data_IF_293396134958
#
_entry.id   IF_293396134958
#
_cell.length_a   1.000
_cell.length_b   1.000
_cell.length_c   1.000
_cell.angle_alpha   90.00
_cell.angle_beta   90.00
_cell.angle_gamma   90.00
#
_symmetry.space_group_name_H-M   'P 1'
#
loop_
_entity.id
_entity.type
_entity.pdbx_description
1 polymer ?
#
# COMPACT_ATOMS: atom_id res chain seq x y z
N UNK A 1 2.61 30.98 -31.19
CA UNK A 1 3.53 30.22 -30.21
C UNK A 1 2.62 30.46 -28.96
N UNK A 2 2.12 28.95 -28.54
CA UNK A 2 1.53 28.86 -27.72
C UNK A 2 2.03 28.42 -26.34
N UNK A 3 2.00 29.63 -25.10
CA UNK A 3 2.31 29.23 -23.69
C UNK A 3 2.43 28.25 -22.84
N UNK A 4 3.35 28.74 -22.05
CA UNK A 4 3.72 27.94 -20.85
C UNK A 4 4.04 26.25 -20.89
N UNK A 5 5.15 26.32 -21.10
CA UNK A 5 5.67 24.76 -20.14
C UNK A 5 6.17 24.88 -18.98
N UNK A 6 5.50 25.17 -17.77
CA UNK A 6 6.27 24.96 -16.66
C UNK A 6 5.07 23.91 -16.02
N UNK A 7 5.66 23.33 -14.97
CA UNK A 7 4.74 22.58 -14.22
C UNK A 7 3.65 21.98 -14.08
N UNK A 8 3.90 20.63 -15.09
CA UNK A 8 3.03 19.45 -14.55
C UNK A 8 3.83 18.21 -14.71
N UNK A 9 4.23 18.11 -13.96
CA UNK A 9 4.66 16.59 -13.82
C UNK A 9 3.57 15.85 -14.58
N UNK A 10 3.17 14.48 -14.75
CA UNK A 10 2.63 13.84 -15.24
C UNK A 10 2.02 13.03 -14.60
N UNK A 11 1.37 12.08 -14.16
CA UNK A 11 1.22 11.06 -13.48
C UNK A 11 2.19 9.94 -13.55
N UNK A 12 2.68 9.63 -14.80
CA UNK A 12 3.60 9.17 -15.35
C UNK A 12 5.37 9.11 -14.16
N UNK A 13 5.51 10.36 -14.51
CA UNK A 13 6.60 11.17 -14.28
C UNK A 13 6.48 11.07 -12.16
N UNK A 14 5.23 11.18 -11.77
CA UNK A 14 5.39 11.21 -10.44
C UNK A 14 5.03 9.71 -10.27
N UNK A 15 4.25 8.61 -10.95
CA UNK A 15 4.38 7.41 -10.66
C UNK A 15 6.05 7.18 -10.79
N UNK A 16 6.53 7.15 -11.92
CA UNK A 16 8.41 6.42 -11.83
C UNK A 16 9.20 7.37 -11.07
N UNK A 17 8.95 8.54 -10.04
CA UNK A 17 9.75 8.91 -8.77
C UNK A 17 9.73 7.72 -7.36
N UNK A 18 8.60 6.86 -7.87
CA UNK A 18 8.09 6.04 -6.56
C UNK A 18 8.71 5.09 -7.21
N UNK A 19 8.40 4.03 -8.38
CA UNK A 19 8.88 2.79 -8.73
C UNK A 19 10.32 2.79 -8.85
N UNK A 20 11.18 3.76 -9.09
CA UNK A 20 12.85 3.81 -9.41
C UNK A 20 12.85 4.29 -8.21
N UNK A 21 12.65 4.40 -7.14
CA UNK A 21 13.48 4.65 -5.89
C UNK A 21 14.10 3.68 -5.41
N UNK A 22 15.07 3.71 -4.81
CA UNK A 22 16.00 2.29 -4.21
C UNK A 22 15.33 2.04 -3.47
N UNK A 23 14.85 2.19 -2.14
CA UNK A 23 13.74 1.91 -1.11
C UNK A 23 12.22 2.85 -1.26
N UNK A 24 10.85 2.42 -0.90
CA UNK A 24 9.80 3.30 -1.16
C UNK A 24 9.06 2.47 0.36
N UNK A 25 8.85 3.62 1.51
CA UNK A 25 7.93 3.09 2.29
C UNK A 25 6.53 3.73 1.91
N UNK A 26 5.79 2.67 2.31
CA UNK A 26 3.98 3.00 1.94
C UNK A 26 3.45 2.62 3.38
N UNK A 27 3.26 4.23 3.76
CA UNK A 27 2.35 4.54 5.35
C UNK A 27 1.19 3.93 5.10
N UNK A 28 0.36 3.65 6.04
CA UNK A 28 -0.88 3.28 6.32
C UNK A 28 -1.56 2.55 4.58
N UNK A 29 -0.81 1.54 4.35
CA UNK A 29 -1.73 1.04 2.78
C UNK A 29 -2.70 0.83 3.38
N UNK A 30 -3.92 1.43 2.50
CA UNK A 30 -5.54 1.43 2.75
C UNK A 30 -5.82 1.92 4.39
N UNK A 31 -6.69 2.44 4.42
CA UNK A 31 -7.24 3.43 5.56
C UNK A 31 -8.48 2.24 6.05
N UNK A 32 -8.86 1.90 7.11
CA UNK A 32 -9.99 1.35 7.97
C UNK A 32 -10.56 2.49 8.36
N UNK A 33 -11.72 2.84 8.13
CA UNK A 33 -12.72 4.05 8.35
C UNK A 33 -13.51 3.15 9.80
N UNK A 34 -13.10 3.46 10.33
CA UNK A 34 -13.99 3.57 12.23
C UNK A 34 -15.22 3.54 12.04
N UNK A 35 -15.95 3.21 11.93
CA UNK A 35 -17.66 3.22 12.67
C UNK A 35 -18.40 2.86 11.71
N UNK A 36 -18.35 2.22 10.17
CA UNK A 36 -19.32 1.92 9.66
C UNK A 36 -19.86 0.06 9.75
N UNK A 37 -20.44 -0.40 10.05
CA UNK A 37 -21.39 -1.58 9.76
C UNK A 37 -21.31 -2.39 8.65
N UNK A 38 -20.85 -1.77 7.28
CA UNK A 38 -20.60 -2.22 6.05
C UNK A 38 -19.23 -1.37 5.94
N UNK A 39 -17.91 -2.47 5.54
CA UNK A 39 -16.78 -2.45 5.27
C UNK A 39 -16.87 -1.65 4.35
N UNK A 40 -15.83 -0.64 4.31
CA UNK A 40 -15.32 0.39 3.08
C UNK A 40 -13.95 -0.26 2.54
N UNK A 41 -14.20 -1.07 1.26
CA UNK A 41 -12.94 -1.51 0.46
C UNK A 41 -12.79 0.02 0.47
N UNK A 42 -10.80 -0.42 0.07
CA UNK A 42 -10.27 0.57 -0.96
C UNK A 42 -11.21 0.94 -1.88
N UNK A 43 -10.73 2.47 -2.22
CA UNK A 43 -11.65 2.62 -3.91
C UNK A 43 -10.29 2.40 -5.00
N UNK A 44 -11.60 1.80 -6.08
CA UNK A 44 -10.61 1.37 -7.21
C UNK A 44 -9.82 1.90 -7.59
N UNK A 45 -9.44 3.40 -7.52
CA UNK A 45 -8.38 4.15 -7.63
C UNK A 45 -7.00 4.12 -7.03
N UNK A 46 -7.25 3.68 -5.49
CA UNK A 46 -6.30 3.25 -4.42
C UNK A 46 -6.05 2.14 -4.48
N UNK A 47 -6.99 1.04 -5.13
CA UNK A 47 -6.52 -0.46 -5.64
C UNK A 47 -5.54 0.04 -6.43
N UNK A 48 -6.05 0.43 -7.43
CA UNK A 48 -5.09 0.73 -8.33
C UNK A 48 -3.60 1.21 -8.60
N UNK A 49 -3.68 2.02 -7.84
CA UNK A 49 -2.10 2.85 -7.70
C UNK A 49 -1.27 2.17 -6.80
N UNK A 50 -1.92 1.09 -5.80
CA UNK A 50 -1.40 0.53 -4.87
C UNK A 50 -1.02 -0.34 -6.00
N UNK A 51 -1.51 -1.65 -6.93
CA UNK A 51 -1.15 -2.55 -7.85
C UNK A 51 0.51 -1.76 -8.63
N UNK A 52 -0.01 -0.45 -9.16
CA UNK A 52 1.06 0.18 -9.87
C UNK A 52 2.41 0.26 -9.45
N UNK A 53 2.11 0.86 -8.30
CA UNK A 53 3.34 0.81 -7.40
C UNK A 53 4.48 -0.22 -6.80
N UNK A 54 3.68 -1.59 -6.60
CA UNK A 54 4.21 -2.71 -5.69
C UNK A 54 4.37 -3.66 -6.93
N UNK A 55 3.52 -3.66 -7.84
CA UNK A 55 4.15 -4.29 -9.34
C UNK A 55 5.57 -4.13 -10.13
N UNK A 56 5.13 -2.56 -10.60
CA UNK A 56 6.18 -2.18 -10.88
C UNK A 56 7.71 -2.38 -10.31
N UNK A 57 7.43 -2.21 -8.62
CA UNK A 57 8.93 -2.85 -8.38
C UNK A 57 9.57 -3.87 -7.93
N UNK A 58 8.14 -4.61 -7.95
CA UNK A 58 8.18 -6.33 -7.94
C UNK A 58 9.24 -6.72 -8.75
N UNK A 59 8.64 -6.01 -10.29
CA UNK A 59 9.14 -6.79 -11.54
C UNK A 59 10.99 -6.27 -11.58
N UNK A 60 11.03 -5.05 -10.93
CA UNK A 60 12.29 -4.84 -10.86
C UNK A 60 13.54 -5.34 -9.42
N UNK A 61 12.95 -5.87 -8.71
CA UNK A 61 13.39 -6.61 -7.56
C UNK A 61 13.52 -5.27 -6.45
N UNK A 62 12.81 -4.03 -6.68
CA UNK A 62 13.33 -3.23 -5.63
C UNK A 62 12.29 -3.41 -4.26
N UNK A 63 13.10 -2.78 -3.54
CA UNK A 63 12.77 -2.79 -1.67
C UNK A 63 11.27 -2.23 -1.54
N UNK A 64 10.51 -2.70 -0.90
CA UNK A 64 9.48 -1.85 -0.53
C UNK A 64 9.15 -2.48 0.66
N UNK A 65 8.69 -1.62 2.03
CA UNK A 65 8.37 -1.46 3.24
C UNK A 65 6.69 -1.00 3.10
N UNK A 66 5.81 -1.37 3.70
CA UNK A 66 4.83 -1.56 4.05
C UNK A 66 3.98 -1.48 5.43
N UNK A 67 3.31 -0.78 5.72
CA UNK A 67 2.55 -0.55 7.24
C UNK A 67 1.16 -0.69 6.74
N UNK A 68 0.76 -1.37 7.31
CA UNK A 68 -1.23 -1.42 6.87
C UNK A 68 -1.67 -1.38 8.64
N UNK A 69 -3.05 -0.99 8.67
CA UNK A 69 -4.03 -1.30 9.15
C UNK A 69 -4.64 -2.58 9.39
N UNK A 70 -5.06 -3.70 8.12
CA UNK A 70 -5.35 -4.56 7.78
C UNK A 70 -4.15 -5.68 7.35
N UNK A 71 -4.70 -7.17 7.71
CA UNK A 71 -3.87 -7.67 8.24
C UNK A 71 -3.85 -8.37 6.66
N UNK A 72 -2.65 -8.70 6.11
CA UNK A 72 -2.07 -9.10 4.85
C UNK A 72 -2.98 -10.60 4.64
N UNK A 73 -2.88 -11.67 5.43
CA UNK A 73 -3.54 -12.89 4.98
C UNK A 73 -5.26 -12.78 5.15
N UNK A 74 -5.55 -11.92 5.71
CA UNK A 74 -7.07 -11.98 5.53
C UNK A 74 -7.89 -10.75 4.56
N UNK A 75 -7.04 -9.69 5.00
CA UNK A 75 -7.59 -8.75 4.60
C UNK A 75 -7.01 -8.38 3.02
N UNK A 76 -6.05 -7.75 2.84
CA UNK A 76 -5.44 -7.53 1.44
C UNK A 76 -5.35 -8.29 0.71
N UNK A 77 -5.22 -9.68 0.54
CA UNK A 77 -5.44 -10.43 -0.07
C UNK A 77 -7.18 -10.55 -0.67
N UNK A 78 -7.91 -10.42 0.31
CA UNK A 78 -9.09 -10.36 -0.75
C UNK A 78 -9.44 -9.33 -1.24
N UNK A 79 -8.55 -7.94 -1.36
CA UNK A 79 -8.65 -7.14 -2.11
C UNK A 79 -8.27 -7.33 -3.16
N UNK A 80 -6.97 -7.67 -3.42
CA UNK A 80 -6.23 -8.22 -4.70
C UNK A 80 -5.36 -9.35 -4.48
N UNK A 81 -5.82 -10.36 -4.99
CA UNK A 81 -5.19 -11.79 -4.75
C UNK A 81 -4.15 -11.66 -5.21
N UNK A 82 -3.84 -11.27 -6.66
CA UNK A 82 -2.65 -11.04 -7.72
C UNK A 82 -1.46 -10.78 -7.08
N UNK A 83 -1.90 -9.23 -6.29
CA UNK A 83 -0.72 -8.10 -5.85
C UNK A 83 -0.80 -8.68 -4.48
N UNK A 84 -1.34 -9.25 -3.60
CA UNK A 84 -0.96 -9.38 -2.09
C UNK A 84 -0.49 -10.98 -2.40
N UNK A 85 -0.66 -11.70 -3.45
CA UNK A 85 0.24 -12.99 -3.18
C UNK A 85 1.77 -13.00 -3.62
N UNK A 86 2.26 -11.78 -4.61
CA UNK A 86 3.70 -11.54 -4.51
C UNK A 86 4.13 -10.67 -3.58
N UNK A 87 3.48 -9.35 -2.53
CA UNK A 87 3.71 -9.38 -1.38
C UNK A 87 3.81 -10.19 -0.09
N UNK A 88 3.11 -11.35 0.17
CA UNK A 88 3.25 -12.31 0.79
C UNK A 88 4.68 -13.07 0.76
N UNK A 89 4.99 -13.74 -0.54
CA UNK A 89 5.92 -14.20 -0.96
C UNK A 89 7.19 -13.19 -0.66
N UNK A 90 7.31 -12.08 -1.29
CA UNK A 90 8.35 -11.53 -1.00
C UNK A 90 8.58 -11.08 0.54
N UNK A 91 7.45 -10.95 1.40
CA UNK A 91 8.22 -10.74 2.67
C UNK A 91 8.24 -11.98 3.94
N UNK A 92 8.44 -12.96 3.24
CA UNK A 92 9.14 -14.16 4.39
C UNK A 92 10.40 -13.81 4.90
N UNK A 93 9.60 -13.82 6.10
CA UNK A 93 10.80 -13.84 7.44
C UNK A 93 11.01 -12.26 7.15
N UNK A 94 10.31 -11.37 6.86
CA UNK A 94 10.07 -9.78 6.95
C UNK A 94 8.85 -9.45 7.21
N UNK A 95 7.79 -10.31 7.48
CA UNK A 95 6.23 -9.84 8.11
C UNK A 95 6.22 -10.19 9.29
N UNK A 96 5.28 -9.17 9.81
CA UNK A 96 4.95 -9.14 11.34
C UNK A 96 3.67 -8.71 11.17
N UNK A 97 2.66 -9.33 11.57
CA UNK A 97 1.45 -9.73 11.66
C UNK A 97 0.37 -9.27 13.16
N UNK A 98 0.17 -8.20 13.43
CA UNK A 98 -0.38 -7.78 14.79
C UNK A 98 -1.98 -8.07 14.73
N UNK A 99 -2.49 -9.64 15.65
CA UNK A 99 -4.05 -10.06 15.71
C UNK A 99 -4.89 -8.86 15.90
N UNK A 100 -5.88 -8.26 15.61
CA UNK A 100 -6.83 -7.50 16.01
C UNK A 100 -7.58 -8.16 17.61
N UNK A 101 -7.10 -8.05 18.56
CA UNK A 101 -7.20 -8.39 20.22
C UNK A 101 -7.51 -7.03 21.26
N UNK A 102 -8.24 -7.42 21.94
CA UNK A 102 -8.60 -6.06 23.05
C UNK A 102 -7.68 -6.09 23.74
N UNK A 103 -7.00 -4.84 24.09
CA UNK A 103 -6.25 -4.35 25.03
C UNK A 103 -4.71 -4.06 24.01
N UNK A 104 -4.93 -4.13 22.69
CA UNK A 104 -3.42 -4.13 22.47
C UNK A 104 -3.10 -2.33 21.32
N UNK A 105 -3.99 -1.54 21.91
CA UNK A 105 -4.24 0.17 22.12
C UNK A 105 -2.96 0.54 22.86
N UNK A 106 -1.93 0.40 22.58
CA UNK A 106 -1.07 1.40 23.84
C UNK A 106 -0.98 2.35 24.02
N UNK A 107 -1.76 3.49 23.28
CA UNK A 107 -2.01 4.91 23.14
C UNK A 107 -3.12 5.00 24.71
N UNK A 108 -3.62 3.87 24.29
CA UNK A 108 -5.31 4.12 25.98
C UNK A 108 -4.71 3.48 27.14
N UNK A 109 -3.42 2.54 27.01
CA UNK A 109 -2.50 2.01 28.69
C UNK A 109 -1.96 3.18 29.17
N UNK A 110 -2.55 4.37 29.43
CA UNK A 110 -1.29 5.35 29.99
C UNK A 110 -1.90 5.32 31.56
#
# INVERSE_FOLDING_TARGET
>A
MKSIITDHDSYEDQLARYTRADILYIDDLFKSKRGDQDGLSPSDADVRLAFELINGRYVENKIVVISSEWLLTQELLAVDEGTFSRVYERTKGYRVEIKREEGRNYRIDG
#
